data_IF_785995884413
#
_entry.id   IF_785995884413
#
_cell.length_a   1.000
_cell.length_b   1.000
_cell.length_c   1.000
_cell.angle_alpha   90.00
_cell.angle_beta   90.00
_cell.angle_gamma   90.00
#
_symmetry.space_group_name_H-M   'P 1'
#
loop_
_entity.id
_entity.type
_entity.pdbx_description
1 polymer ?
#
# COMPACT_ATOMS: atom_id res chain seq x y z
N UNK A 1 -16.73 -13.95 4.25
CA UNK A 1 -17.94 -14.11 5.23
C UNK A 1 -17.83 -13.12 6.83
N UNK A 2 -17.05 -12.00 6.26
CA UNK A 2 -16.60 -10.62 7.66
C UNK A 2 -18.06 -9.55 7.38
N UNK A 3 -18.40 -9.67 6.02
CA UNK A 3 -19.23 -8.21 5.87
C UNK A 3 -21.00 -8.79 6.72
N UNK A 4 -21.33 -9.74 6.30
CA UNK A 4 -22.25 -10.53 7.22
C UNK A 4 -22.09 -10.64 8.48
N UNK A 5 -21.03 -10.65 8.99
CA UNK A 5 -20.65 -10.51 10.42
C UNK A 5 -20.74 -8.70 10.88
N UNK A 6 -21.70 -7.91 9.92
CA UNK A 6 -21.75 -6.71 10.26
C UNK A 6 -20.72 -5.77 10.63
N UNK A 7 -19.23 -6.68 9.98
CA UNK A 7 -18.28 -5.57 9.72
C UNK A 7 -17.92 -4.99 8.44
N UNK A 8 -17.80 -3.25 8.29
CA UNK A 8 -17.43 -2.37 6.66
C UNK A 8 -16.61 -3.25 6.48
N UNK A 9 -16.16 -3.54 5.35
CA UNK A 9 -15.25 -3.53 4.26
C UNK A 9 -14.95 -2.50 3.46
N UNK A 10 -14.09 -1.79 3.07
CA UNK A 10 -13.53 -1.33 2.32
C UNK A 10 -12.27 -1.55 1.38
N UNK A 11 -12.36 -1.79 0.20
CA UNK A 11 -11.04 -2.22 -0.88
C UNK A 11 -11.00 -1.85 -2.21
N UNK A 12 -10.21 -1.06 -2.83
CA UNK A 12 -10.04 -0.98 -4.05
C UNK A 12 -9.24 -2.20 -4.84
N UNK A 13 -10.13 -2.39 -6.33
CA UNK A 13 -10.05 -3.63 -6.77
C UNK A 13 -9.84 -3.14 -8.45
N UNK A 14 -8.79 -3.66 -9.21
CA UNK A 14 -8.65 -3.61 -10.03
C UNK A 14 -9.08 -4.87 -11.30
N UNK A 15 -9.95 -4.42 -12.17
CA UNK A 15 -10.19 -5.32 -13.21
C UNK A 15 -11.67 -6.74 -12.41
N UNK A 16 -12.58 -6.37 -11.37
CA UNK A 16 -12.63 -7.53 -11.23
C UNK A 16 -14.01 -8.69 -12.43
N UNK A 17 -13.41 -9.70 -11.96
CA UNK A 17 -14.48 -10.83 -12.89
C UNK A 17 -15.95 -10.39 -12.11
N UNK A 18 -16.94 -11.00 -12.97
CA UNK A 18 -18.22 -10.31 -13.08
C UNK A 18 -19.00 -11.13 -11.70
N UNK A 19 -18.25 -12.25 -11.68
CA UNK A 19 -18.54 -13.25 -10.41
C UNK A 19 -18.55 -12.64 -9.34
N UNK A 20 -16.81 -11.51 -9.00
CA UNK A 20 -16.60 -10.81 -8.07
C UNK A 20 -17.69 -9.96 -7.76
N UNK A 21 -17.97 -8.72 -8.85
CA UNK A 21 -18.67 -7.45 -9.20
C UNK A 21 -20.16 -7.70 -8.64
N UNK A 22 -20.74 -9.58 -9.08
CA UNK A 22 -21.99 -9.19 -8.43
C UNK A 22 -22.16 -9.23 -6.73
N UNK A 23 -21.12 -9.65 -5.81
CA UNK A 23 -20.93 -9.86 -4.80
C UNK A 23 -20.47 -8.21 -4.30
N UNK A 24 -20.76 -6.91 -5.03
CA UNK A 24 -20.35 -5.73 -4.20
C UNK A 24 -21.76 -5.15 -3.98
N UNK A 25 -21.91 -5.01 -2.54
CA UNK A 25 -22.98 -4.32 -1.95
C UNK A 25 -22.94 -2.69 -2.70
N UNK A 26 -21.71 -2.13 -2.49
CA UNK A 26 -21.63 -0.42 -2.83
C UNK A 26 -20.44 -0.39 -4.03
N UNK A 27 -20.11 0.61 -5.00
CA UNK A 27 -19.75 0.94 -5.93
C UNK A 27 -19.25 2.68 -5.89
N UNK A 28 -17.23 2.60 -5.69
CA UNK A 28 -17.05 4.01 -6.01
C UNK A 28 -16.20 3.70 -7.19
N UNK A 29 -16.55 4.98 -7.94
CA UNK A 29 -15.77 4.68 -9.08
C UNK A 29 -14.66 6.13 -9.13
N UNK A 30 -13.39 6.31 -9.41
CA UNK A 30 -12.58 7.12 -9.04
C UNK A 30 -11.67 7.09 -9.97
N UNK A 31 -11.72 8.92 -10.76
CA UNK A 31 -10.79 8.88 -12.04
C UNK A 31 -9.73 10.70 -11.65
N UNK A 32 -8.74 10.46 -11.87
CA UNK A 32 -8.05 11.51 -11.51
C UNK A 32 -8.41 12.48 -10.21
N UNK A 33 -8.84 11.90 -9.23
CA UNK A 33 -9.48 12.25 -7.44
C UNK A 33 -10.56 12.92 -7.38
N UNK A 34 -11.23 12.77 -8.70
CA UNK A 34 -12.83 12.69 -8.56
C UNK A 34 -13.42 11.54 -8.94
N UNK A 35 -14.94 11.65 -7.90
CA UNK A 35 -15.74 10.95 -7.57
C UNK A 35 -16.46 11.26 -9.13
N UNK A 36 -16.46 9.66 -9.56
CA UNK A 36 -17.63 9.67 -10.94
C UNK A 36 -18.52 8.95 -10.59
N UNK A 37 -18.50 7.54 -9.68
CA UNK A 37 -19.99 7.43 -9.25
C UNK A 37 -19.93 7.38 -7.86
N UNK A 38 -21.00 7.28 -7.02
CA UNK A 38 -21.13 6.58 -5.82
C UNK A 38 -22.22 6.02 -5.18
N UNK A 39 -22.45 4.47 -5.21
CA UNK A 39 -23.87 3.93 -4.90
C UNK A 39 -23.60 2.49 -4.92
N UNK A 40 -24.88 2.07 -5.00
CA UNK A 40 -25.30 0.68 -4.80
C UNK A 40 -24.61 -0.15 -5.96
N UNK A 41 -23.66 -0.70 -6.01
CA UNK A 41 -23.29 -1.46 -7.30
C UNK A 41 -24.18 -2.18 -8.55
N UNK A 42 -25.55 -2.33 -8.12
CA UNK A 42 -26.44 -2.99 -8.82
C UNK A 42 -27.21 -1.65 -9.56
N UNK A 43 -27.19 -0.60 -9.32
CA UNK A 43 -27.17 0.63 -10.07
C UNK A 43 -26.74 1.21 -10.42
N UNK A 44 -25.58 0.78 -10.66
CA UNK A 44 -24.39 1.57 -11.42
C UNK A 44 -24.32 1.58 -13.35
N UNK A 45 -24.92 0.26 -13.44
CA UNK A 45 -25.10 0.34 -15.12
C UNK A 45 -25.88 1.31 -15.17
N UNK A 46 -27.76 1.51 -14.79
CA UNK A 46 -28.95 2.30 -15.13
C UNK A 46 -27.68 3.70 -14.86
N UNK A 47 -27.08 4.17 -14.05
CA UNK A 47 -27.26 5.11 -14.12
C UNK A 47 -26.06 5.84 -15.38
N UNK A 48 -25.51 5.01 -15.73
CA UNK A 48 -24.17 4.81 -16.77
C UNK A 48 -24.95 4.91 -18.00
N UNK A 49 -26.38 3.99 -18.30
CA UNK A 49 -27.32 4.42 -19.40
C UNK A 49 -28.06 5.56 -19.29
N UNK A 50 -28.11 5.87 -18.23
CA UNK A 50 -29.19 7.18 -17.91
C UNK A 50 -28.50 8.77 -18.64
N UNK A 51 -26.51 8.44 -18.64
CA UNK A 51 -25.69 9.16 -19.38
C UNK A 51 -25.22 9.37 -20.32
N UNK A 52 -25.69 8.02 -21.22
CA UNK A 52 -25.59 7.87 -22.45
C UNK A 52 -24.54 6.14 -22.99
N UNK A 53 -24.24 5.69 -21.86
CA UNK A 53 -23.24 5.03 -21.72
C UNK A 53 -23.58 3.18 -21.57
N UNK A 54 -24.22 3.03 -22.75
CA UNK A 54 -24.31 1.72 -22.31
C UNK A 54 -23.33 -0.04 -22.93
N UNK A 55 -23.74 -0.45 -21.80
CA UNK A 55 -23.01 -1.88 -21.58
C UNK A 55 -23.75 -3.10 -22.87
N UNK A 56 -22.71 -3.33 -23.92
CA UNK A 56 -23.32 -4.77 -24.49
C UNK A 56 -23.77 -5.80 -23.86
N UNK A 57 -24.57 -6.25 -24.23
CA UNK A 57 -24.73 -8.00 -23.56
C UNK A 57 -23.45 -8.56 -23.57
N UNK A 58 -23.49 -9.40 -22.32
CA UNK A 58 -22.54 -10.42 -22.25
C UNK A 58 -21.06 -9.80 -21.90
N UNK A 59 -20.55 -8.34 -21.58
CA UNK A 59 -19.68 -7.54 -21.49
C UNK A 59 -19.96 -7.67 -20.05
N UNK A 60 -18.29 -7.50 -19.35
CA UNK A 60 -18.83 -7.50 -17.44
C UNK A 60 -18.65 -5.58 -17.22
N UNK A 61 -19.51 -5.65 -16.99
CA UNK A 61 -19.63 -4.44 -16.37
C UNK A 61 -18.52 -3.70 -15.41
N UNK A 62 -18.02 -4.43 -14.71
CA UNK A 62 -16.76 -4.14 -14.29
C UNK A 62 -15.40 -3.45 -15.15
N UNK A 63 -15.82 -4.05 -16.30
CA UNK A 63 -14.52 -3.66 -16.98
C UNK A 63 -14.72 -2.25 -17.99
N UNK A 64 -16.24 -2.77 -18.48
CA UNK A 64 -17.14 -1.30 -19.39
C UNK A 64 -17.11 -0.27 -18.26
N UNK A 65 -17.28 -0.41 -17.09
CA UNK A 65 -17.22 1.15 -16.42
C UNK A 65 -15.64 1.64 -16.48
N UNK A 66 -14.32 0.60 -16.59
CA UNK A 66 -13.30 1.37 -16.60
C UNK A 66 -12.63 1.98 -17.97
N UNK A 67 -13.59 0.99 -18.73
CA UNK A 67 -13.33 1.99 -20.15
C UNK A 67 -13.84 3.07 -20.81
N UNK A 68 -15.21 3.44 -20.32
CA UNK A 68 -15.82 4.75 -20.04
C UNK A 68 -15.05 5.59 -18.95
N UNK A 69 -14.88 5.09 -18.24
CA UNK A 69 -14.02 5.98 -17.51
C UNK A 69 -12.12 6.43 -17.85
N UNK A 70 -11.43 5.44 -18.41
CA UNK A 70 -10.20 6.12 -19.72
C UNK A 70 -10.36 6.39 -21.00
N UNK A 71 -11.48 6.75 -21.22
CA UNK A 71 -12.14 7.61 -22.71
C UNK A 71 -12.35 6.38 -23.91
N UNK A 72 -11.97 4.87 -23.82
CA UNK A 72 -11.98 4.35 -24.27
C UNK A 72 -13.41 4.38 -25.79
N UNK A 73 -12.76 4.43 -26.69
CA UNK A 73 -13.78 4.73 -28.00
C UNK A 73 -14.96 3.81 -28.11
N UNK A 74 -15.12 2.37 -27.57
CA UNK A 74 -15.49 1.70 -27.54
C UNK A 74 -17.40 1.75 -26.85
N UNK A 75 -17.55 2.39 -25.77
CA UNK A 75 -17.91 2.52 -24.95
C UNK A 75 -18.95 4.12 -25.61
N UNK A 76 -18.47 4.55 -26.03
CA UNK A 76 -18.65 5.95 -26.80
C UNK A 76 -19.60 6.00 -28.09
N UNK A 77 -19.29 5.10 -28.86
CA UNK A 77 -20.24 4.49 -30.16
C UNK A 77 -21.69 4.36 -30.38
N UNK A 78 -22.44 4.59 -28.96
CA UNK A 78 -23.84 4.74 -29.50
C UNK A 78 -24.44 6.18 -29.64
N UNK A 79 -23.37 7.29 -29.77
CA UNK A 79 -23.82 8.55 -29.26
C UNK A 79 -22.98 9.55 -30.39
N UNK A 80 -22.62 8.62 -31.86
CA UNK A 80 -22.04 9.25 -32.39
C UNK A 80 -22.56 8.99 -33.75
N UNK A 81 -23.81 9.00 -34.21
CA UNK A 81 -24.09 9.38 -35.12
C UNK A 81 -22.85 10.67 -35.97
N UNK A 82 -22.70 10.98 -37.21
CA UNK A 82 -21.50 11.99 -37.13
C UNK A 82 -20.76 12.30 -36.65
N UNK A 83 -19.66 11.64 -37.31
CA UNK A 83 -18.12 12.07 -37.84
C UNK A 83 -17.29 11.56 -37.84
N UNK A 84 -16.34 11.54 -39.24
CA UNK A 84 -15.01 10.59 -39.19
C UNK A 84 -14.14 10.25 -38.83
N UNK A 85 -13.87 8.96 -39.04
CA UNK A 85 -12.52 8.65 -38.36
C UNK A 85 -11.14 9.94 -39.08
N UNK A 86 -10.79 9.98 -37.82
CA UNK A 86 -8.95 10.68 -37.92
C UNK A 86 -7.93 10.35 -36.70
N UNK A 87 -7.14 9.15 -37.47
CA UNK A 87 -6.02 8.61 -36.97
C UNK A 87 -5.25 9.85 -35.94
N UNK A 88 -4.99 9.80 -34.65
CA UNK A 88 -4.05 11.00 -34.55
C UNK A 88 -3.60 10.59 -33.16
N UNK A 89 -2.47 10.47 -32.84
CA UNK A 89 -1.52 9.61 -32.31
C UNK A 89 -1.01 10.38 -31.06
N UNK A 90 -1.38 9.75 -29.71
CA UNK A 90 -0.80 9.45 -28.38
C UNK A 90 -0.88 10.91 -27.42
N UNK A 91 -0.74 11.69 -28.12
CA UNK A 91 -0.24 13.35 -27.68
C UNK A 91 -1.15 14.36 -26.91
N UNK A 92 -2.52 13.61 -27.57
CA UNK A 92 -3.06 14.21 -27.10
C UNK A 92 -4.47 13.62 -25.91
N UNK A 93 -4.20 12.41 -25.18
CA UNK A 93 -4.62 11.59 -24.54
C UNK A 93 -5.03 12.50 -23.08
N UNK A 94 -3.96 12.70 -22.49
CA UNK A 94 -3.99 12.96 -20.74
C UNK A 94 -4.92 14.52 -20.87
N UNK A 95 -5.34 15.22 -22.29
CA UNK A 95 -6.18 16.42 -22.00
C UNK A 95 -7.81 15.91 -22.05
N UNK A 96 -7.57 15.17 -23.20
CA UNK A 96 -9.07 14.28 -23.55
C UNK A 96 -9.53 13.54 -22.26
N UNK A 97 -8.58 12.87 -21.62
CA UNK A 97 -8.79 12.14 -21.04
C UNK A 97 -9.74 12.90 -19.08
N UNK A 98 -8.67 14.01 -19.01
CA UNK A 98 -9.51 15.12 -18.25
C UNK A 98 -10.44 15.86 -18.24
N UNK A 99 -10.59 15.66 -19.74
CA UNK A 99 -12.08 16.25 -19.69
C UNK A 99 -13.56 15.39 -19.48
N UNK A 100 -13.15 14.31 -20.20
CA UNK A 100 -14.20 13.16 -20.09
C UNK A 100 -14.48 13.09 -18.47
N UNK A 101 -13.02 12.93 -17.68
CA UNK A 101 -13.56 12.77 -16.25
C UNK A 101 -14.48 13.94 -16.01
N UNK A 102 -14.33 15.00 -16.08
CA UNK A 102 -14.67 16.30 -15.83
C UNK A 102 -16.59 16.45 -15.89
N UNK A 103 -16.59 16.47 -17.45
CA UNK A 103 -18.40 15.81 -17.62
C UNK A 103 -19.12 14.90 -16.74
N UNK A 104 -18.09 13.40 -16.53
CA UNK A 104 -18.56 12.18 -15.80
C UNK A 104 -18.86 12.80 -14.14
N UNK A 105 -18.10 13.89 -13.80
CA UNK A 105 -17.57 14.63 -12.33
C UNK A 105 -19.06 15.43 -12.04
N UNK A 106 -19.41 16.05 -13.38
CA UNK A 106 -20.33 16.87 -13.09
C UNK A 106 -21.73 16.39 -13.24
N UNK A 107 -21.74 14.78 -14.21
CA UNK A 107 -22.96 14.34 -14.51
C UNK A 107 -23.49 13.60 -12.98
N UNK A 108 -22.21 13.42 -12.40
CA UNK A 108 -22.19 12.71 -10.88
C UNK A 108 -22.97 13.36 -9.84
N UNK A 109 -22.40 14.66 -9.79
CA UNK A 109 -22.76 15.88 -8.87
C UNK A 109 -24.36 16.57 -8.72
N UNK A 110 -24.99 16.46 -10.32
CA UNK A 110 -26.23 16.76 -10.72
C UNK A 110 -27.22 15.34 -10.66
N UNK A 111 -26.97 14.46 -10.29
CA UNK A 111 -27.77 13.33 -9.99
C UNK A 111 -28.47 13.21 -8.89
N UNK A 112 -29.53 12.10 -8.55
CA UNK A 112 -30.01 11.97 -7.51
C UNK A 112 -29.10 11.40 -6.43
N UNK A 113 -28.42 10.09 -6.68
CA UNK A 113 -27.51 9.68 -6.03
C UNK A 113 -26.68 10.40 -5.62
N UNK A 114 -26.13 11.59 -5.82
CA UNK A 114 -25.03 12.33 -5.33
C UNK A 114 -25.60 12.90 -4.38
N UNK A 115 -27.07 13.83 -4.67
CA UNK A 115 -27.63 14.21 -3.55
C UNK A 115 -28.44 13.14 -2.41
N UNK A 116 -28.98 12.59 -2.51
CA UNK A 116 -29.02 11.41 -1.76
C UNK A 116 -28.01 10.78 -0.75
N UNK A 117 -26.86 10.96 -1.20
CA UNK A 117 -25.67 10.30 -0.54
C UNK A 117 -25.17 12.06 0.69
N UNK A 118 -25.53 12.62 -0.06
CA UNK A 118 -25.06 14.30 0.44
C UNK A 118 -26.37 14.32 2.12
N UNK A 119 -27.47 14.09 1.68
CA UNK A 119 -28.60 14.33 2.86
C UNK A 119 -27.90 12.99 3.84
N UNK A 120 -27.54 12.04 3.25
CA UNK A 120 -27.30 10.99 4.05
C UNK A 120 -26.22 11.17 5.20
N UNK A 121 -25.06 11.80 4.49
CA UNK A 121 -24.02 12.23 5.42
C UNK A 121 -24.48 13.40 6.17
N UNK A 122 -25.17 14.47 5.99
CA UNK A 122 -25.50 15.41 6.50
C UNK A 122 -26.19 14.51 7.99
N UNK A 123 -27.30 14.00 7.49
CA UNK A 123 -28.33 12.95 8.87
C UNK A 123 -26.92 12.76 10.11
N UNK A 124 -25.65 11.73 8.90
CA UNK A 124 -24.65 11.37 9.99
C UNK A 124 -24.40 12.64 11.01
N UNK A 125 -24.05 13.45 10.69
CA UNK A 125 -23.19 14.65 10.81
C UNK A 125 -24.01 15.11 12.05
N UNK A 126 -25.25 15.64 11.56
CA UNK A 126 -26.21 15.81 12.82
C UNK A 126 -26.66 15.24 14.11
N UNK A 127 -26.46 13.73 13.45
CA UNK A 127 -26.38 12.60 14.73
C UNK A 127 -25.18 12.59 15.51
N UNK A 128 -23.69 13.08 14.92
CA UNK A 128 -23.05 13.14 15.60
C UNK A 128 -22.59 14.28 16.61
N UNK A 129 -23.17 15.40 16.13
CA UNK A 129 -23.24 16.27 17.34
C UNK A 129 -23.47 16.02 19.00
N UNK A 130 -24.32 15.40 19.00
CA UNK A 130 -24.87 14.80 20.09
C UNK A 130 -23.86 14.27 21.13
N UNK A 131 -23.17 13.42 20.44
CA UNK A 131 -22.26 12.39 20.95
C UNK A 131 -20.93 12.66 20.86
N UNK A 132 -20.47 13.57 20.26
CA UNK A 132 -18.99 13.61 19.62
C UNK A 132 -18.26 14.96 20.20
N UNK A 133 -18.97 16.01 21.45
CA UNK A 133 -18.82 17.46 22.09
C UNK A 133 -17.88 16.23 23.16
N UNK A 134 -17.61 15.01 23.20
CA UNK A 134 -17.40 14.62 24.29
C UNK A 134 -15.65 14.14 23.75
N UNK A 135 -15.82 13.81 22.24
CA UNK A 135 -14.43 13.04 21.58
C UNK A 135 -14.10 13.97 20.38
N UNK A 136 -13.89 15.47 20.59
CA UNK A 136 -12.99 16.41 20.13
C UNK A 136 -11.25 16.25 21.01
N UNK A 137 -11.12 15.54 21.70
CA UNK A 137 -9.80 15.33 21.60
C UNK A 137 -9.23 14.44 20.44
N UNK A 138 -7.88 14.54 20.19
CA UNK A 138 -7.82 13.72 18.58
C UNK A 138 -7.19 12.47 18.87
N UNK A 139 -7.31 11.73 17.84
CA UNK A 139 -7.05 10.06 17.94
C UNK A 139 -6.32 9.85 18.82
N UNK A 140 -6.04 9.72 20.09
CA UNK A 140 -5.23 9.25 21.32
C UNK A 140 -4.17 7.77 20.22
N UNK A 141 -3.97 7.25 19.97
CA UNK A 141 -3.17 6.08 19.60
C UNK A 141 -3.42 5.06 20.78
N UNK A 142 -4.87 3.73 20.85
CA UNK A 142 -4.92 3.42 21.56
C UNK A 142 -4.48 1.62 21.34
N UNK A 143 -3.23 1.58 22.13
CA UNK A 143 -2.89 0.31 21.68
C UNK A 143 -3.89 -0.38 22.65
N UNK A 144 -4.23 -2.03 21.55
CA UNK A 144 -4.94 -2.90 22.17
C UNK A 144 -4.19 -3.76 23.07
N UNK A 145 -2.80 -3.31 23.26
CA UNK A 145 -1.61 -3.89 24.75
C UNK A 145 -0.93 -2.70 25.19
N UNK A 146 -0.17 -3.44 26.10
CA UNK A 146 0.63 -2.67 26.96
C UNK A 146 2.24 -2.90 26.07
N UNK A 147 3.25 -1.55 26.36
CA UNK A 147 4.15 -1.51 25.96
C UNK A 147 5.09 -2.64 26.17
N UNK A 148 5.26 -3.13 27.34
CA UNK A 148 6.21 -4.44 27.42
C UNK A 148 5.58 -5.94 26.74
N UNK A 149 4.26 -5.75 27.10
CA UNK A 149 3.63 -7.37 26.32
C UNK A 149 3.84 -7.05 25.07
N UNK A 150 4.39 -5.90 24.40
CA UNK A 150 4.81 -6.12 22.83
C UNK A 150 5.66 -6.21 22.54
N UNK A 151 6.99 -6.15 23.56
CA UNK A 151 8.27 -5.55 23.11
C UNK A 151 8.74 -6.95 23.74
N UNK A 152 8.01 -7.74 24.26
CA UNK A 152 8.53 -9.09 24.80
C UNK A 152 7.94 -10.08 23.37
N UNK A 153 6.63 -9.83 22.89
CA UNK A 153 6.02 -10.53 21.34
C UNK A 153 7.30 -10.20 20.37
N UNK A 154 7.32 -8.98 20.10
CA UNK A 154 8.27 -8.94 18.97
C UNK A 154 9.59 -8.85 19.18
N UNK A 155 10.73 -9.09 20.45
CA UNK A 155 11.89 -9.42 20.70
C UNK A 155 11.30 -10.77 20.55
N UNK A 156 10.65 -11.86 21.13
CA UNK A 156 10.63 -13.22 20.56
C UNK A 156 10.97 -13.67 19.52
N UNK A 157 9.46 -12.85 18.37
CA UNK A 157 9.20 -13.23 17.53
C UNK A 157 10.56 -12.89 16.72
N UNK A 158 11.26 -11.79 16.84
CA UNK A 158 12.62 -11.90 16.30
C UNK A 158 13.59 -12.04 16.17
N UNK A 159 13.61 -13.28 17.68
CA UNK A 159 14.76 -13.87 18.13
C UNK A 159 14.40 -15.17 17.52
N UNK A 160 13.15 -15.55 17.29
CA UNK A 160 12.86 -17.02 16.13
C UNK A 160 13.36 -17.17 14.65
N UNK A 161 12.68 -15.61 14.30
CA UNK A 161 13.28 -15.64 12.73
C UNK A 161 14.68 -15.13 12.46
N UNK A 162 15.23 -15.02 13.52
CA UNK A 162 17.26 -15.00 13.56
C UNK A 162 17.38 -16.07 13.25
N UNK A 163 16.50 -16.87 14.48
CA UNK A 163 17.71 -18.37 14.50
C UNK A 163 17.01 -19.34 13.13
N UNK A 164 15.72 -18.87 12.76
CA UNK A 164 15.47 -19.56 11.55
C UNK A 164 16.11 -19.27 10.72
N UNK A 165 16.47 -18.27 10.01
CA UNK A 165 16.86 -17.60 8.95
C UNK A 165 18.44 -17.22 9.37
N UNK A 166 19.40 -18.22 9.28
CA UNK A 166 20.74 -17.69 9.93
C UNK A 166 21.33 -17.44 9.24
N UNK A 167 21.44 -17.43 8.00
CA UNK A 167 22.24 -17.00 6.66
C UNK A 167 23.17 -15.93 6.99
N UNK A 168 22.92 -15.31 7.19
CA UNK A 168 23.40 -13.62 8.05
C UNK A 168 24.53 -14.18 9.17
N UNK A 169 23.68 -14.33 10.22
CA UNK A 169 24.23 -14.74 11.35
C UNK A 169 25.50 -15.89 11.32
N UNK A 170 25.68 -17.36 10.32
CA UNK A 170 26.11 -17.69 9.99
C UNK A 170 27.69 -17.37 8.75
N UNK A 171 26.77 -16.47 8.48
CA UNK A 171 28.21 -16.30 7.41
C UNK A 171 28.81 -14.96 8.35
N UNK A 172 28.56 -14.40 9.21
CA UNK A 172 29.08 -13.28 10.11
C UNK A 172 30.02 -14.33 11.04
N UNK A 173 29.83 -15.47 11.84
CA UNK A 173 30.45 -15.99 12.72
C UNK A 173 31.40 -16.70 11.68
N UNK A 174 31.46 -17.27 10.52
CA UNK A 174 32.35 -17.87 9.97
C UNK A 174 33.56 -17.12 9.22
N UNK A 175 33.06 -16.06 9.16
CA UNK A 175 34.48 -14.49 8.58
C UNK A 175 34.81 -14.37 9.86
N UNK A 176 33.85 -13.74 11.16
CA UNK A 176 34.68 -13.15 12.14
C UNK A 176 35.58 -14.92 12.85
N UNK A 177 35.49 -16.14 12.76
CA UNK A 177 36.60 -17.45 12.96
C UNK A 177 37.41 -17.19 12.13
N UNK A 178 37.29 -17.29 11.06
CA UNK A 178 38.45 -17.15 10.01
C UNK A 178 39.14 -15.79 10.20
N UNK A 179 39.01 -14.34 10.34
CA UNK A 179 39.54 -13.86 11.02
C UNK A 179 40.37 -13.59 11.90
N UNK A 180 39.83 -13.89 13.14
CA UNK A 180 40.01 -14.75 14.36
C UNK A 180 41.82 -14.95 14.30
N UNK A 181 41.38 -16.62 13.71
CA UNK A 181 42.78 -17.66 13.32
C UNK A 181 44.05 -16.39 12.47
N UNK A 182 43.37 -15.92 11.48
CA UNK A 182 44.52 -15.23 10.72
C UNK A 182 45.39 -14.19 11.58
N UNK A 183 44.70 -13.39 12.14
CA UNK A 183 45.47 -12.46 13.42
C UNK A 183 46.17 -13.44 14.51
N UNK A 184 45.31 -14.61 14.86
CA UNK A 184 46.01 -14.91 15.80
C UNK A 184 47.53 -15.32 15.31
N UNK A 185 47.34 -16.34 14.09
CA UNK A 185 48.47 -17.08 13.19
C UNK A 185 49.43 -15.94 13.26
N UNK A 186 49.47 -14.35 12.55
CA UNK A 186 50.17 -13.29 12.65
C UNK A 186 51.18 -13.18 13.89
N UNK A 187 50.19 -12.55 14.86
CA UNK A 187 50.50 -12.70 16.11
C UNK A 187 50.94 -13.26 17.09
N UNK A 188 51.76 -14.69 16.75
CA UNK A 188 51.58 -15.99 17.37
C UNK A 188 52.32 -16.00 18.00
N UNK A 189 52.81 -16.22 19.27
CA UNK A 189 54.15 -16.09 20.13
C UNK A 189 54.34 -15.10 20.13
N UNK A 190 53.69 -13.84 20.58
CA UNK A 190 54.43 -12.51 20.92
C UNK A 190 55.75 -12.76 21.98
N UNK A 191 56.97 -12.37 21.71
CA UNK A 191 57.84 -12.54 22.93
C UNK A 191 57.71 -10.90 23.80
N UNK A 192 58.25 -11.18 24.78
CA UNK A 192 58.28 -10.09 26.15
C UNK A 192 59.80 -8.80 25.69
N UNK A 193 59.47 -8.11 24.67
CA UNK A 193 60.40 -7.70 24.20
C UNK A 193 59.60 -6.16 23.67
N UNK A 194 60.38 -5.00 22.99
CA UNK A 194 60.13 -3.83 22.68
C UNK A 194 59.24 -4.02 21.60
N UNK A 195 59.58 -5.14 20.86
CA UNK A 195 59.07 -5.51 19.48
C UNK A 195 57.68 -6.20 19.88
N UNK A 196 57.36 -7.00 20.74
CA UNK A 196 56.66 -7.61 21.32
C UNK A 196 55.38 -6.65 22.00
N UNK A 197 56.02 -5.49 22.41
CA UNK A 197 54.96 -4.21 22.94
C UNK A 197 54.24 -3.95 21.69
N UNK A 198 55.14 -3.51 20.57
CA UNK A 198 54.72 -2.93 19.43
C UNK A 198 53.20 -3.87 18.81
N UNK A 199 53.47 -5.25 18.94
CA UNK A 199 53.03 -6.35 17.95
C UNK A 199 51.43 -6.49 18.86
N UNK A 200 51.93 -6.30 20.50
CA UNK A 200 50.72 -6.58 21.29
C UNK A 200 49.38 -5.10 21.29
N UNK A 201 50.34 -3.94 21.00
CA UNK A 201 49.46 -3.09 20.19
C UNK A 201 48.73 -3.28 19.02
N UNK A 202 49.63 -3.62 18.11
CA UNK A 202 48.87 -4.10 16.65
C UNK A 202 47.81 -4.90 16.79
N UNK A 203 47.69 -5.84 17.52
CA UNK A 203 46.88 -7.09 17.49
C UNK A 203 45.62 -6.32 18.30
N UNK A 204 45.42 -5.81 19.47
CA UNK A 204 44.71 -4.85 20.00
C UNK A 204 44.11 -4.10 18.99
N UNK A 205 44.96 -3.04 18.63
CA UNK A 205 44.02 -2.32 17.04
C UNK A 205 43.36 -3.36 16.66
N UNK A 206 43.73 -4.30 15.44
CA UNK A 206 42.92 -5.13 15.06
C UNK A 206 42.11 -5.65 15.00
N UNK A 207 41.57 -6.15 16.33
CA UNK A 207 40.68 -6.76 16.95
C UNK A 207 39.26 -5.98 17.43
N UNK A 208 39.78 -4.39 17.73
CA UNK A 208 39.20 -3.38 17.98
C UNK A 208 38.43 -2.99 16.50
N UNK A 209 39.42 -2.57 15.45
CA UNK A 209 38.63 -2.02 14.31
C UNK A 209 37.86 -3.40 13.75
N UNK A 210 38.08 -4.59 13.57
CA UNK A 210 36.83 -5.18 13.08
C UNK A 210 35.81 -5.53 13.98
N UNK A 211 35.90 -5.62 15.28
CA UNK A 211 34.51 -5.24 15.78
C UNK A 211 34.07 -3.77 15.54
N UNK A 212 34.24 -2.47 15.19
CA UNK A 212 33.73 -1.24 14.51
C UNK A 212 33.27 -1.78 13.20
N UNK A 213 33.85 -2.49 12.35
CA UNK A 213 33.61 -2.37 11.10
C UNK A 213 31.93 -3.55 11.09
N UNK A 214 32.16 -4.80 11.92
CA UNK A 214 30.81 -5.64 12.08
C UNK A 214 30.33 -5.27 12.20
N UNK A 215 29.63 -4.12 13.07
CA UNK A 215 28.28 -3.43 13.48
C UNK A 215 27.95 -2.79 12.28
N UNK A 216 28.42 -2.50 10.87
CA UNK A 216 28.30 -1.88 10.31
C UNK A 216 26.78 -2.70 9.63
N UNK A 217 27.02 -4.40 9.27
CA UNK A 217 25.98 -5.13 9.02
C UNK A 217 24.50 -5.10 9.68
N UNK A 218 25.09 -4.80 11.05
CA UNK A 218 23.20 -4.15 11.58
C UNK A 218 22.52 -3.60 10.52
N UNK A 219 23.17 -2.47 10.18
CA UNK A 219 22.24 -1.95 9.65
C UNK A 219 21.15 -2.23 8.09
N UNK A 220 21.97 -3.14 7.34
CA UNK A 220 21.24 -4.37 6.33
C UNK A 220 19.89 -5.01 6.83
N UNK A 221 20.17 -5.23 8.46
CA UNK A 221 18.68 -5.77 9.00
C UNK A 221 17.49 -5.07 9.35
N UNK A 222 17.88 -4.09 9.88
CA UNK A 222 17.17 -2.95 9.69
C UNK A 222 16.22 -2.49 8.29
N UNK A 223 17.09 -2.50 7.45
CA UNK A 223 16.53 -2.09 6.10
C UNK A 223 15.65 -2.93 5.73
N UNK A 224 15.61 -4.02 5.74
CA UNK A 224 15.11 -5.29 5.15
C UNK A 224 13.88 -5.47 5.95
N UNK A 225 13.92 -4.97 7.14
CA UNK A 225 12.74 -5.41 7.91
C UNK A 225 11.81 -3.76 8.32
N UNK A 226 12.27 -2.57 8.01
CA UNK A 226 11.71 -1.73 7.49
C UNK A 226 10.52 -1.38 6.90
N UNK A 227 10.12 -2.99 5.96
CA UNK A 227 8.96 -3.13 5.10
C UNK A 227 7.93 -3.74 6.40
N UNK A 228 7.95 -4.18 7.37
CA UNK A 228 7.28 -4.58 8.50
C UNK A 228 7.34 -4.10 9.22
N UNK A 229 7.51 -2.54 9.10
CA UNK A 229 6.93 -1.68 10.49
C UNK A 229 6.39 -0.03 9.74
N UNK A 230 6.78 0.01 8.77
CA UNK A 230 6.07 1.23 8.01
C UNK A 230 4.67 0.41 7.43
#
# INVERSE_FOLDING_TARGET
RLSRRGRTIIFSIHQPRYSIFKLFDSLTLLALGKVLYHGPAKNALEYFSSIGYECEPFNNPADFFLDVINGDSTAVAASKEDHTPVDTEKVAEDNANSSVVDVLHQKYLNSSLYQSTKEALAKVELGRGSKQRASKQGHEITYANGFLTQLYWVSQRSLKNLIRSPQASVAQIAVTIILALVVGAIFFGVKLDRSGIQNRVGSLFFVTTNQCFSSVSAIELFIRDKKLFV
#
